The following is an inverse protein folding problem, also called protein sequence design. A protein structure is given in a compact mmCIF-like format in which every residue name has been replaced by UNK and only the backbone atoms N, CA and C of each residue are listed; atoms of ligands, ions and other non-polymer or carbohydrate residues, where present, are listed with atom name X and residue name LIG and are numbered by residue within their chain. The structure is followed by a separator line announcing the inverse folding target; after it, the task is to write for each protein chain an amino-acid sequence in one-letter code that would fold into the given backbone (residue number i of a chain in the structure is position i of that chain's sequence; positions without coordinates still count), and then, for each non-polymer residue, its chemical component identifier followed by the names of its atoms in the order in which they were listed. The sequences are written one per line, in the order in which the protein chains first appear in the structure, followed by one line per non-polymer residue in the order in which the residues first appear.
data_IF_957618653362
#
_entry.id   IF_957618653362
#
_cell.length_a   1.000
_cell.length_b   1.000
_cell.length_c   1.000
_cell.angle_alpha   90.00
_cell.angle_beta   90.00
_cell.angle_gamma   90.00
#
_symmetry.space_group_name_H-M   'P 1'
#
loop_
_entity.id
_entity.type
_entity.pdbx_description
1 polymer ?
#
# COMPACT_ATOMS: atom_id res chain seq x y z
N UNK A 1 -5.87 -9.53 -11.66
CA UNK A 1 -6.14 -9.59 -10.07
C UNK A 1 -7.77 -9.97 -9.84
N UNK A 2 -8.11 -10.58 -8.71
CA UNK A 2 -9.31 -10.63 -8.48
C UNK A 2 -9.91 -10.28 -6.85
N UNK A 3 -9.38 -9.55 -6.48
CA UNK A 3 -9.93 -8.98 -5.28
C UNK A 3 -9.50 -10.30 -3.73
N UNK A 4 -9.93 -11.31 -3.91
CA UNK A 4 -9.49 -12.46 -2.94
C UNK A 4 -8.37 -12.48 -2.27
N UNK A 5 -7.12 -11.79 -3.08
CA UNK A 5 -5.76 -11.80 -2.70
C UNK A 5 -5.06 -10.91 -2.14
N UNK A 6 -6.57 -10.05 -1.59
CA UNK A 6 -5.82 -8.83 -0.90
C UNK A 6 -5.80 -8.58 0.29
N UNK A 7 -4.27 -8.49 1.15
CA UNK A 7 -4.17 -8.38 2.35
C UNK A 7 -4.70 -7.44 3.47
N UNK A 8 -5.04 -6.47 2.55
CA UNK A 8 -6.15 -5.61 3.37
C UNK A 8 -7.05 -5.02 2.25
N UNK A 9 -8.50 -5.03 2.55
CA UNK A 9 -9.15 -4.33 1.80
C UNK A 9 -10.09 -2.84 2.67
N UNK A 10 -10.36 -1.79 1.83
CA UNK A 10 -11.00 -1.30 2.73
C UNK A 10 -12.52 -0.82 1.11
N UNK A 11 -12.86 -0.87 1.60
CA UNK A 11 -14.45 -0.37 0.73
C UNK A 11 -15.43 0.73 1.31
N UNK A 12 -15.97 1.61 0.74
CA UNK A 12 -16.49 2.31 1.00
C UNK A 12 -17.83 1.45 1.10
N UNK A 13 -19.04 1.98 2.07
CA UNK A 13 -20.59 1.26 2.14
C UNK A 13 -21.32 2.61 1.82
N UNK A 14 -22.46 2.12 0.70
CA UNK A 14 -23.40 2.85 0.74
C UNK A 14 -24.54 1.81 1.18
N UNK A 15 -25.70 2.49 1.49
CA UNK A 15 -25.98 3.72 2.10
C UNK A 15 -25.22 4.47 2.91
N UNK A 16 -24.88 4.15 3.77
CA UNK A 16 -24.49 5.03 5.22
C UNK A 16 -22.78 5.59 4.73
N UNK A 17 -22.83 6.13 3.53
CA UNK A 17 -21.37 6.85 3.38
C UNK A 17 -20.55 6.86 4.23
N UNK A 18 -20.36 5.51 4.63
CA UNK A 18 -18.90 5.02 5.31
C UNK A 18 -18.01 4.69 4.87
N UNK A 19 -16.71 5.59 5.31
CA UNK A 19 -15.26 5.33 4.47
C UNK A 19 -14.85 4.22 5.23
N UNK A 20 -14.70 3.13 4.54
CA UNK A 20 -13.54 1.58 4.75
C UNK A 20 -12.46 1.61 4.99
N UNK A 21 -12.46 0.68 6.22
CA UNK A 21 -10.80 0.95 6.74
C UNK A 21 -10.60 -0.71 7.00
N UNK A 22 -9.15 -0.61 6.99
CA UNK A 22 -8.10 -1.84 6.67
C UNK A 22 -6.71 -1.98 7.64
N UNK A 23 -6.69 -2.92 8.17
CA UNK A 23 -4.63 -2.83 8.83
C UNK A 23 -4.37 -4.17 8.72
N UNK A 24 -3.30 -4.32 8.18
CA UNK A 24 -2.40 -5.62 7.84
C UNK A 24 -1.44 -5.32 8.23
N UNK A 25 -0.47 -6.33 9.23
CA UNK A 25 0.86 -6.44 10.18
C UNK A 25 1.37 -7.37 9.44
N UNK A 26 2.90 -6.98 9.32
CA UNK A 26 3.41 -8.06 9.06
C UNK A 26 5.38 -7.47 9.68
N UNK A 27 5.61 -8.87 9.53
CA UNK A 27 7.08 -8.44 9.99
C UNK A 27 8.45 -8.02 9.21
N UNK A 28 8.59 -6.76 9.37
CA UNK A 28 9.28 -6.83 8.02
C UNK A 28 11.17 -6.85 8.56
N UNK A 29 12.20 -8.11 8.45
CA UNK A 29 13.54 -8.29 8.54
C UNK A 29 14.39 -7.46 7.77
N UNK A 30 15.21 -6.37 8.89
CA UNK A 30 16.03 -5.38 8.35
C UNK A 30 16.69 -5.90 7.08
N UNK A 31 16.96 -5.16 6.25
CA UNK A 31 17.36 -5.37 4.67
C UNK A 31 16.57 -5.82 3.90
N UNK A 32 15.27 -7.02 4.30
CA UNK A 32 14.81 -6.77 3.04
C UNK A 32 12.99 -5.97 2.54
N UNK A 33 12.96 -6.02 1.57
CA UNK A 33 11.79 -5.25 0.70
C UNK A 33 10.92 -6.24 1.12
N UNK A 34 9.29 -5.40 1.26
CA UNK A 34 8.77 -6.35 1.32
C UNK A 34 8.09 -5.32 -0.13
N UNK A 35 7.05 -5.99 -1.04
CA UNK A 35 6.80 -5.78 -2.39
C UNK A 35 5.06 -5.05 -1.79
N UNK A 36 4.88 -3.99 -2.35
CA UNK A 36 3.64 -3.47 -1.77
C UNK A 36 2.94 -3.42 -3.30
N UNK A 37 1.62 -3.42 -3.23
CA UNK A 37 0.65 -3.07 -4.75
C UNK A 37 -0.64 -2.57 -3.94
N UNK A 38 -0.89 -1.38 -5.14
CA UNK A 38 -1.79 -0.60 -4.38
C UNK A 38 -3.17 -1.07 -5.18
N UNK A 39 -4.24 -1.04 -5.43
CA UNK A 39 -5.50 -0.76 -6.39
C UNK A 39 -6.46 0.31 -5.39
N UNK A 40 -6.53 1.58 -5.86
CA UNK A 40 -7.51 2.09 -6.22
C UNK A 40 -8.75 2.71 -6.84
N UNK A 41 -9.85 2.21 -6.79
CA UNK A 41 -11.00 2.09 -7.47
C UNK A 41 -12.09 3.54 -6.87
N UNK A 42 -12.72 4.03 -7.81
CA UNK A 42 -13.39 5.10 -7.44
C UNK A 42 -14.57 4.93 -8.26
N UNK A 43 -15.91 5.25 -7.84
CA UNK A 43 -17.22 5.05 -8.86
C UNK A 43 -17.90 6.24 -8.91
N UNK A 44 -18.39 7.15 -7.88
CA UNK A 44 -19.30 8.07 -8.61
C UNK A 44 -18.89 9.01 -7.41
N UNK A 45 -18.94 10.51 -7.46
CA UNK A 45 -18.27 11.82 -7.12
C UNK A 45 -17.01 11.60 -6.76
N UNK A 46 -16.22 12.14 -5.70
CA UNK A 46 -15.05 12.65 -5.15
C UNK A 46 -14.79 11.27 -4.35
N UNK A 47 -13.44 10.45 -4.28
CA UNK A 47 -13.16 9.52 -3.01
C UNK A 47 -11.54 9.98 -3.04
N UNK A 48 -11.82 9.47 -1.63
CA UNK A 48 -9.99 9.93 -1.03
C UNK A 48 -9.77 8.56 -0.16
N UNK A 49 -7.96 8.14 -0.28
CA UNK A 49 -7.42 7.87 0.53
C UNK A 49 -6.38 7.89 1.52
N UNK A 50 -6.98 7.40 1.99
CA UNK A 50 -5.56 7.54 3.17
C UNK A 50 -4.54 6.42 3.51
N UNK A 51 -3.23 6.36 3.11
CA UNK A 51 -2.10 5.02 3.41
C UNK A 51 -1.12 5.77 4.92
N UNK A 52 -1.24 5.15 5.45
CA UNK A 52 0.14 5.44 6.65
C UNK A 52 0.67 3.98 6.97
N UNK A 53 1.99 3.84 7.13
CA UNK A 53 2.92 2.54 7.06
C UNK A 53 3.29 2.78 8.90
N UNK A 54 3.21 2.42 9.34
CA UNK A 54 3.98 2.59 11.23
C UNK A 54 4.30 1.40 11.43
N UNK A 55 5.70 1.77 12.37
CA UNK A 55 5.95 0.31 12.89
C UNK A 55 5.93 0.36 14.52
N UNK A 56 5.83 -0.63 15.11
CA UNK A 56 5.22 -1.00 16.03
C UNK A 56 5.92 0.04 17.68
N UNK A 57 6.70 0.83 17.55
CA UNK A 57 7.30 2.14 18.13
C UNK A 57 6.56 3.40 17.44
N UNK A 58 5.65 3.50 16.87
CA UNK A 58 4.78 4.62 16.65
C UNK A 58 5.77 5.33 15.65
N UNK A 59 7.12 4.85 14.83
CA UNK A 59 7.64 5.99 13.73
C UNK A 59 6.97 5.99 12.85
N UNK A 60 6.41 6.62 11.92
CA UNK A 60 5.42 7.17 11.01
C UNK A 60 6.60 6.63 9.70
N UNK A 61 6.40 5.77 8.41
CA UNK A 61 7.25 5.63 7.82
C UNK A 61 6.79 6.00 6.04
N UNK A 62 5.78 6.10 6.16
CA UNK A 62 4.65 6.65 5.35
C UNK A 62 3.26 7.10 6.12
N UNK A 63 2.83 8.49 5.35
CA UNK A 63 1.78 9.11 5.71
C UNK A 63 1.45 10.64 4.60
N UNK A 64 0.06 10.99 5.05
CA UNK A 64 0.18 11.99 4.29
C UNK A 64 0.78 13.26 4.20
N UNK A 65 1.82 13.37 5.79
CA UNK A 65 2.08 14.52 6.09
C UNK A 65 4.00 14.52 5.70
N UNK A 66 4.10 13.36 4.97
CA UNK A 66 5.38 12.81 4.88
C UNK A 66 5.81 13.30 3.30
N UNK A 67 6.58 14.40 2.69
CA UNK A 67 6.79 15.10 1.64
C UNK A 67 8.01 13.67 1.16
N UNK A 68 8.86 12.63 1.61
CA UNK A 68 9.53 12.04 0.87
C UNK A 68 10.04 10.85 2.09
N UNK A 69 9.92 9.76 1.98
CA UNK A 69 10.14 8.28 2.76
C UNK A 69 11.18 7.86 2.15
N UNK A 70 12.57 7.33 2.89
CA UNK A 70 13.40 6.83 2.52
C UNK A 70 13.53 5.42 2.66
N UNK A 71 12.24 5.02 3.06
CA UNK A 71 12.14 3.46 2.97
C UNK A 71 10.92 2.98 2.33
N UNK A 72 10.48 3.93 1.45
CA UNK A 72 9.52 3.53 0.29
C UNK A 72 10.71 3.63 -1.45
N UNK A 73 10.94 2.40 -1.53
CA UNK A 73 11.39 2.69 -3.16
C UNK A 73 10.38 2.03 -4.03
N UNK A 74 11.20 2.28 -5.11
CA UNK A 74 10.05 2.05 -6.05
C UNK A 74 10.87 0.26 -6.66
N UNK A 75 12.20 0.53 -7.00
CA UNK A 75 12.98 -0.48 -6.56
C UNK A 75 14.36 -0.01 -6.16
N UNK A 76 15.08 -1.35 -5.93
CA UNK A 76 16.62 -1.20 -5.49
C UNK A 76 17.61 -0.57 -6.51
N UNK A 77 18.59 -0.16 -5.88
CA UNK A 77 19.74 0.55 -7.11
C UNK A 77 20.26 -0.44 -7.56
N UNK A 78 20.52 -1.45 -7.30
CA UNK A 78 20.57 -2.88 -8.14
C UNK A 78 19.86 -3.48 -9.46
N UNK A 79 18.41 -3.51 -8.84
CA UNK A 79 17.64 -4.07 -9.29
C UNK A 79 17.53 -5.72 -9.07
N UNK A 80 18.02 -5.93 -8.27
CA UNK A 80 18.01 -7.30 -7.58
C UNK A 80 17.22 -7.58 -6.24
N UNK A 81 17.82 -6.69 -5.84
CA UNK A 81 17.43 -7.11 -3.95
C UNK A 81 15.91 -6.90 -3.87
N UNK A 82 15.46 -5.57 -4.59
CA UNK A 82 13.86 -5.08 -5.18
C UNK A 82 13.77 -4.86 -6.36
N UNK A 83 13.67 -5.69 -6.94
CA UNK A 83 13.36 -6.01 -8.96
C UNK A 83 12.11 -4.66 -8.98
N UNK A 84 11.98 -3.94 -10.46
CA UNK A 84 11.11 -3.69 -10.80
C UNK A 84 9.58 -3.86 -10.76
N UNK A 85 8.15 -3.82 -11.02
CA UNK A 85 7.33 -4.89 -10.87
C UNK A 85 7.35 -4.60 -12.34
N UNK A 86 6.59 -5.79 -12.57
CA UNK A 86 6.37 -6.04 -14.02
C UNK A 86 4.95 -4.92 -14.44
N UNK A 87 5.02 -4.62 -16.19
CA UNK A 87 3.77 -3.24 -16.56
C UNK A 87 2.51 -4.54 -15.79
N UNK A 88 1.74 -3.18 -15.60
CA UNK A 88 0.33 -3.96 -15.29
C UNK A 88 -0.65 -4.40 -16.30
N UNK A 89 -0.92 -5.57 -15.61
CA UNK A 89 -1.71 -6.43 -16.21
C UNK A 89 -0.61 -7.78 -16.78
N UNK A 90 0.18 -7.43 -16.37
CA UNK A 90 1.37 -8.99 -16.66
C UNK A 90 2.00 -9.13 -15.26
N UNK A 91 0.92 -9.15 -14.06
CA UNK A 91 1.38 -10.10 -13.06
C UNK A 91 0.86 -11.55 -13.09
N UNK A 92 1.73 -12.34 -12.16
CA UNK A 92 1.49 -13.86 -11.98
C UNK A 92 0.91 -14.26 -11.01
#
# INVERSE_FOLDING_TARGET
WSAGNADAKALYNQPDHIAGSAHFEIDLPAGVYIPIRFIYGQAQYGGGFTFTVTTPNGQVLVGNDVTASPYIVRYSCDGIIAPAYLPFGSEI
#
